data_IF_809870177638
#
_entry.id   IF_809870177638
#
_cell.length_a   1.000
_cell.length_b   1.000
_cell.length_c   1.000
_cell.angle_alpha   90.00
_cell.angle_beta   90.00
_cell.angle_gamma   90.00
#
_symmetry.space_group_name_H-M   'P 1'
#
loop_
_entity.id
_entity.type
_entity.pdbx_description
1 polymer ?
#
# COMPACT_ATOMS: atom_id res chain seq x y z
N UNK A 1 -16.29 13.16 -22.86
CA UNK A 1 -16.29 11.63 -22.28
C UNK A 1 -14.72 12.14 -21.13
N UNK A 2 -13.71 12.73 -21.57
CA UNK A 2 -12.89 13.13 -20.65
C UNK A 2 -13.35 13.69 -19.45
N UNK A 3 -14.10 14.28 -19.22
CA UNK A 3 -14.64 15.47 -18.12
C UNK A 3 -15.57 14.09 -17.21
N UNK A 4 -16.19 13.01 -17.79
CA UNK A 4 -16.76 11.88 -16.77
C UNK A 4 -16.04 11.32 -16.55
N UNK A 5 -15.21 10.82 -17.12
CA UNK A 5 -13.68 9.96 -16.66
C UNK A 5 -13.41 10.66 -15.61
N UNK A 6 -12.80 11.75 -15.43
CA UNK A 6 -11.96 12.41 -14.32
C UNK A 6 -13.25 12.31 -13.37
N UNK A 7 -14.24 12.88 -13.59
CA UNK A 7 -15.50 12.43 -12.28
C UNK A 7 -15.88 11.68 -11.45
N UNK A 8 -15.63 10.12 -11.99
CA UNK A 8 -15.91 9.49 -11.80
C UNK A 8 -14.70 8.46 -10.84
N UNK A 9 -13.42 8.91 -11.44
CA UNK A 9 -12.42 8.58 -10.71
C UNK A 9 -12.64 9.47 -9.35
N UNK A 10 -12.42 10.60 -9.29
CA UNK A 10 -12.96 11.35 -8.42
C UNK A 10 -13.85 10.91 -7.28
N UNK A 11 -14.27 10.73 -7.69
CA UNK A 11 -15.82 10.02 -6.83
C UNK A 11 -15.65 8.57 -6.18
N UNK A 12 -14.63 7.94 -6.96
CA UNK A 12 -14.23 6.59 -6.82
C UNK A 12 -13.09 7.12 -5.26
N UNK A 13 -11.85 7.97 -5.52
CA UNK A 13 -11.20 7.80 -4.48
C UNK A 13 -11.90 8.90 -3.42
N UNK A 14 -12.84 9.68 -3.35
CA UNK A 14 -13.65 9.82 -2.34
C UNK A 14 -14.08 8.86 -1.38
N UNK A 15 -14.83 8.13 -2.05
CA UNK A 15 -15.62 6.78 -1.69
C UNK A 15 -14.36 5.84 -0.71
N UNK A 16 -13.30 6.00 -1.35
CA UNK A 16 -12.14 4.96 -0.97
C UNK A 16 -11.69 5.82 0.06
N UNK A 17 -11.69 6.79 0.37
CA UNK A 17 -10.72 7.87 1.47
C UNK A 17 -11.84 7.65 2.73
N UNK A 18 -13.15 7.80 2.52
CA UNK A 18 -14.45 7.76 3.75
C UNK A 18 -14.56 6.22 4.29
N UNK A 19 -14.15 5.09 3.21
CA UNK A 19 -13.76 3.39 3.65
C UNK A 19 -13.03 3.47 4.80
N UNK A 20 -11.49 3.72 4.30
CA UNK A 20 -10.76 3.75 5.12
C UNK A 20 -10.19 4.45 6.06
N UNK A 21 -11.04 5.75 6.21
CA UNK A 21 -10.67 6.77 7.42
C UNK A 21 -12.54 5.50 8.76
N UNK A 22 -13.08 5.36 7.88
CA UNK A 22 -13.95 4.28 8.85
C UNK A 22 -13.24 3.09 9.41
N UNK A 23 -12.09 2.33 8.44
CA UNK A 23 -11.40 1.03 9.37
C UNK A 23 -10.87 1.68 10.14
N UNK A 24 -10.29 2.81 10.03
CA UNK A 24 -9.18 3.40 10.55
C UNK A 24 -9.60 3.87 12.18
N UNK A 25 -10.85 4.55 12.18
CA UNK A 25 -11.34 4.69 13.52
C UNK A 25 -11.47 3.65 13.95
N UNK A 26 -12.33 2.45 13.67
CA UNK A 26 -12.17 1.14 14.25
C UNK A 26 -10.99 0.50 15.01
N UNK A 27 -9.61 0.69 14.41
CA UNK A 27 -9.14 0.40 14.72
C UNK A 27 -8.10 0.95 15.34
N UNK A 28 -8.53 2.08 15.87
CA UNK A 28 -8.11 3.27 16.53
C UNK A 28 -7.38 4.50 15.87
N UNK A 29 -7.33 5.40 15.97
CA UNK A 29 -6.98 6.33 14.98
C UNK A 29 -5.61 6.79 15.36
N UNK A 30 -5.14 6.62 16.24
CA UNK A 30 -3.72 7.12 16.23
C UNK A 30 -2.59 5.60 16.53
N UNK A 31 -3.21 4.88 16.13
CA UNK A 31 -2.44 3.21 16.02
C UNK A 31 -2.13 3.31 15.08
N UNK A 32 -0.72 3.07 15.08
CA UNK A 32 0.43 3.09 13.51
C UNK A 32 0.11 1.82 12.84
N UNK A 33 0.09 1.99 11.86
CA UNK A 33 -0.52 0.78 10.64
C UNK A 33 0.26 0.97 9.47
N UNK A 34 1.25 -0.71 9.45
CA UNK A 34 1.63 -0.84 8.41
C UNK A 34 0.93 -2.16 7.66
N UNK A 35 0.90 -1.15 6.18
CA UNK A 35 -0.22 -2.39 4.96
C UNK A 35 0.87 -3.21 4.05
N UNK A 36 1.27 -4.44 4.39
CA UNK A 36 1.81 -5.16 3.50
C UNK A 36 0.95 -6.36 2.38
N UNK A 37 1.11 -5.61 1.16
CA UNK A 37 0.39 -5.65 0.08
C UNK A 37 0.61 -6.25 -1.03
N UNK A 38 -0.07 -7.48 -1.74
CA UNK A 38 0.21 -8.16 -2.62
C UNK A 38 1.43 -9.53 -2.07
N UNK A 39 1.30 -9.36 -0.90
CA UNK A 39 2.92 -10.63 -0.52
C UNK A 39 2.84 -12.05 -1.08
N UNK A 40 3.99 -12.47 -0.82
CA UNK A 40 3.82 -13.96 -1.48
C UNK A 40 4.50 -14.76 -0.30
N UNK A 41 4.64 -16.28 -0.31
CA UNK A 41 5.14 -17.43 0.66
C UNK A 41 5.94 -16.72 1.34
N UNK A 42 7.32 -16.51 0.58
CA UNK A 42 8.77 -16.64 1.58
C UNK A 42 8.43 -15.06 2.10
N UNK A 43 7.72 -13.69 1.30
CA UNK A 43 7.86 -12.64 1.69
C UNK A 43 7.39 -12.49 2.86
N UNK A 44 5.77 -12.85 3.40
CA UNK A 44 5.06 -12.76 4.18
C UNK A 44 5.97 -13.72 5.81
N UNK A 45 6.72 -14.38 5.28
CA UNK A 45 7.68 -14.71 6.85
C UNK A 45 8.71 -13.42 6.85
N UNK A 46 9.53 -12.89 6.33
CA UNK A 46 9.90 -11.71 6.17
C UNK A 46 9.44 -10.61 7.21
N UNK A 47 8.17 -10.37 6.36
CA UNK A 47 7.29 -9.30 6.96
C UNK A 47 7.17 -9.02 8.53
N UNK A 48 6.76 -10.73 8.87
CA UNK A 48 6.55 -11.16 10.26
C UNK A 48 7.11 -10.79 10.99
N UNK A 49 8.69 -11.41 10.48
CA UNK A 49 9.92 -11.15 11.31
C UNK A 49 10.09 -9.83 11.49
N UNK A 50 10.05 -8.99 10.60
CA UNK A 50 10.44 -7.43 10.54
C UNK A 50 9.32 -6.52 11.64
N UNK A 51 7.64 -7.12 11.58
CA UNK A 51 6.70 -6.25 12.34
C UNK A 51 6.94 -6.80 13.94
N UNK A 52 7.45 -7.92 14.27
CA UNK A 52 7.73 -8.23 15.58
C UNK A 52 8.53 -7.29 16.21
N UNK A 53 10.09 -7.24 15.49
CA UNK A 53 10.71 -6.28 15.64
C UNK A 53 10.37 -5.06 16.10
N UNK A 54 9.47 -4.64 14.72
CA UNK A 54 8.60 -3.01 15.28
C UNK A 54 7.51 -2.78 16.21
N UNK A 55 7.24 -3.93 16.32
CA UNK A 55 6.07 -4.19 18.11
C UNK A 55 6.89 -3.75 19.45
N UNK A 56 8.51 -3.91 19.24
CA UNK A 56 9.58 -3.27 20.43
C UNK A 56 9.59 -2.06 20.09
N UNK A 57 9.27 -1.13 19.25
CA UNK A 57 9.52 0.36 19.24
C UNK A 57 8.05 0.81 19.27
N UNK A 58 7.29 -0.14 18.83
CA UNK A 58 5.50 0.37 18.42
C UNK A 58 4.31 -0.97 19.21
N UNK A 59 4.13 -1.19 20.44
CA UNK A 59 3.86 -2.35 20.81
C UNK A 59 2.05 -2.67 19.92
N UNK A 60 1.50 -1.33 19.99
CA UNK A 60 0.46 -0.75 19.87
C UNK A 60 0.30 -1.06 17.73
N UNK A 61 0.99 -1.36 17.54
CA UNK A 61 1.17 -1.20 15.99
C UNK A 61 0.47 -2.79 15.43
N UNK A 62 -0.17 -2.07 14.45
CA UNK A 62 -0.84 -2.97 13.35
C UNK A 62 -0.20 -3.86 12.13
N UNK A 63 0.13 -4.57 12.05
CA UNK A 63 0.42 -5.31 10.40
C UNK A 63 -1.53 -5.45 10.02
N UNK A 64 -1.50 -5.19 8.41
CA UNK A 64 -2.14 -5.41 7.62
C UNK A 64 -1.75 -6.28 6.45
N UNK A 65 -1.88 -7.77 6.81
CA UNK A 65 -1.36 -8.64 5.71
C UNK A 65 -2.32 -9.30 4.48
N UNK A 66 -1.93 -8.95 3.51
CA UNK A 66 -2.54 -8.85 2.52
C UNK A 66 -2.09 -9.99 0.96
N UNK A 67 -2.35 -11.16 1.33
CA UNK A 67 -1.66 -12.46 0.93
C UNK A 67 -2.31 -12.29 -0.84
N UNK A 68 -1.43 -12.41 -1.61
CA UNK A 68 -1.48 -12.01 -3.46
C UNK A 68 -2.17 -13.28 -4.14
N UNK A 69 -2.88 -13.38 -3.61
CA UNK A 69 -2.94 -15.44 -3.65
C UNK A 69 -4.17 -16.04 -2.13
N UNK A 70 -5.39 -16.35 -2.76
CA UNK A 70 -6.40 -17.12 -2.22
C UNK A 70 -5.83 -18.72 -1.28
N UNK A 71 -5.03 -19.14 -1.84
CA UNK A 71 -4.62 -20.77 -1.19
C UNK A 71 -3.35 -19.96 -0.10
N UNK A 72 -3.07 -18.50 -0.06
CA UNK A 72 -1.96 -18.03 1.11
C UNK A 72 -2.88 -17.92 2.54
N UNK A 73 -3.91 -17.25 1.82
CA UNK A 73 -5.09 -16.35 3.12
C UNK A 73 -4.96 -17.25 4.74
N UNK A 74 -5.10 -18.42 4.81
CA UNK A 74 -5.04 -19.20 5.82
C UNK A 74 -3.37 -19.54 6.26
N UNK A 75 -3.07 -19.66 5.27
CA UNK A 75 -1.36 -20.06 5.71
C UNK A 75 -0.76 -19.01 6.33
N UNK A 76 -0.94 -18.23 5.76
CA UNK A 76 -0.57 -16.56 6.39
C UNK A 76 -0.92 -16.17 7.70
N UNK A 77 -2.25 -16.18 7.68
CA UNK A 77 -2.91 -16.31 9.52
C UNK A 77 -2.16 -17.11 10.14
N UNK A 78 -1.96 -18.54 9.64
CA UNK A 78 -1.28 -19.65 10.65
C UNK A 78 -0.05 -19.30 10.78
N UNK A 79 0.65 -18.42 10.01
CA UNK A 79 2.24 -18.38 10.15
C UNK A 79 2.26 -17.23 11.41
N UNK A 80 1.25 -16.03 10.90
CA UNK A 80 1.49 -14.63 11.95
C UNK A 80 1.13 -15.45 13.45
N UNK A 81 0.19 -16.45 13.70
CA UNK A 81 -0.41 -16.68 14.88
C UNK A 81 0.68 -17.79 15.55
N UNK A 82 1.62 -18.58 14.85
CA UNK A 82 2.17 -19.39 15.19
C UNK A 82 3.40 -18.25 15.61
N UNK A 83 4.32 -17.16 14.59
CA UNK A 83 4.97 -16.47 15.21
C UNK A 83 4.46 -15.28 16.72
N UNK A 84 3.38 -15.78 17.05
CA UNK A 84 2.96 -15.07 18.52
C UNK A 84 2.56 -13.63 18.21
N UNK A 85 2.04 -13.26 17.22
CA UNK A 85 1.07 -12.65 16.67
C UNK A 85 -1.03 -13.05 16.87
N UNK A 86 -0.99 -11.91 17.64
CA UNK A 86 -3.03 -11.53 17.91
C UNK A 86 -3.18 -11.63 16.71
N UNK A 87 -4.21 -12.57 15.85
CA UNK A 87 -4.46 -12.51 14.90
C UNK A 87 -5.90 -12.17 14.18
N UNK A 88 -6.29 -11.15 13.95
CA UNK A 88 -7.99 -11.54 13.28
C UNK A 88 -8.29 -11.25 12.17
N UNK A 89 -8.87 -11.40 11.15
CA UNK A 89 -9.20 -12.22 10.07
C UNK A 89 -10.18 -10.92 9.55
N UNK A 90 -10.42 -10.74 8.11
CA UNK A 90 -11.24 -9.39 7.17
C UNK A 90 -12.52 -10.22 7.50
N UNK A 91 -12.43 -11.76 6.94
CA UNK A 91 -13.81 -12.19 7.78
C UNK A 91 -14.60 -12.16 8.56
N UNK A 92 -14.22 -12.25 9.72
CA UNK A 92 -14.31 -11.91 10.70
C UNK A 92 -14.97 -10.40 11.17
N UNK A 93 -14.78 -9.44 10.08
CA UNK A 93 -15.30 -8.19 10.28
C UNK A 93 -14.69 -7.15 10.88
N UNK A 94 -14.21 -5.65 10.22
CA UNK A 94 -13.44 -5.06 10.83
C UNK A 94 -12.94 -4.35 11.76
N UNK A 95 -14.08 -4.79 13.02
CA UNK A 95 -14.24 -4.14 14.36
C UNK A 95 -13.35 -5.51 15.40
N UNK A 96 -13.18 -6.79 14.56
CA UNK A 96 -12.24 -7.75 15.35
C UNK A 96 -11.22 -7.34 15.44
N UNK A 97 -10.41 -6.51 14.99
CA UNK A 97 -9.07 -6.16 15.10
C UNK A 97 -8.84 -5.41 16.27
N UNK A 98 -9.61 -5.45 17.57
CA UNK A 98 -9.53 -4.78 18.64
C UNK A 98 -8.61 -5.73 19.09
N UNK A 99 -7.29 -5.28 19.80
CA UNK A 99 -6.27 -6.01 20.61
C UNK A 99 -5.40 -7.02 19.34
N UNK A 100 -5.57 -7.28 18.18
CA UNK A 100 -5.06 -8.30 17.19
C UNK A 100 -3.69 -7.25 16.70
N UNK A 101 -2.71 -7.93 16.80
CA UNK A 101 -1.28 -7.21 16.10
C UNK A 101 -1.09 -7.57 14.48
N UNK A 102 -2.20 -8.52 14.29
CA UNK A 102 -2.12 -8.52 12.58
C UNK A 102 -3.09 -8.41 12.02
N UNK A 103 -3.69 -8.10 11.11
CA UNK A 103 -4.92 -8.45 10.67
C UNK A 103 -4.44 -8.94 9.31
N UNK A 104 -4.88 -10.11 9.43
CA UNK A 104 -4.94 -10.74 7.82
C UNK A 104 -6.23 -10.52 6.71
N UNK A 105 -5.77 -9.62 5.64
CA UNK A 105 -7.00 -9.64 4.92
C UNK A 105 -7.18 -11.33 3.72
N UNK A 106 -8.41 -11.76 4.14
CA UNK A 106 -8.84 -13.47 3.32
C UNK A 106 -9.88 -12.79 2.50
N UNK A 107 -9.78 -12.28 2.07
CA UNK A 107 -10.22 -11.85 1.11
C UNK A 107 -10.20 -11.01 -0.65
N UNK A 108 -10.36 -11.71 -1.53
CA UNK A 108 -9.98 -10.70 -3.12
C UNK A 108 -10.11 -9.62 -3.32
N UNK A 109 -9.20 -8.25 -4.06
CA UNK A 109 -10.51 -7.11 -4.24
C UNK A 109 -10.23 -5.79 -3.01
N UNK A 110 -9.60 -6.84 -2.22
CA UNK A 110 -10.13 -5.65 -0.97
C UNK A 110 -8.92 -4.96 -0.36
N UNK A 111 -7.69 -4.63 -1.26
CA UNK A 111 -6.69 -4.22 -0.77
C UNK A 111 -6.57 -2.34 -0.70
N UNK A 112 -7.28 -1.95 -1.44
CA UNK A 112 -7.25 -0.40 -1.47
C UNK A 112 -8.00 0.50 -0.48
N UNK A 113 -8.92 -0.23 0.01
CA UNK A 113 -9.13 0.69 1.61
C UNK A 113 -8.53 0.56 2.46
N UNK A 114 -7.79 -0.93 2.90
CA UNK A 114 -6.68 -0.54 3.71
C UNK A 114 -5.20 -0.07 3.33
N UNK A 115 -4.90 0.14 2.39
CA UNK A 115 -4.03 1.55 1.79
C UNK A 115 -4.46 2.58 2.35
N UNK A 116 -6.05 2.78 2.39
CA UNK A 116 -5.95 4.36 2.78
C UNK A 116 -6.14 4.36 4.35
N UNK A 117 -6.67 3.06 5.09
CA UNK A 117 -6.34 3.27 6.14
C UNK A 117 -5.32 3.24 6.53
N UNK A 118 -4.14 2.64 6.55
CA UNK A 118 -2.52 2.32 6.35
C UNK A 118 -1.68 4.12 6.95
N UNK A 119 -0.81 3.99 6.90
CA UNK A 119 0.49 4.76 7.77
C UNK A 119 1.38 4.74 6.23
N UNK A 120 1.68 3.62 6.30
CA UNK A 120 2.84 2.74 5.56
C UNK A 120 2.42 1.92 4.50
N UNK A 121 2.71 1.73 3.30
CA UNK A 121 2.86 0.88 1.92
C UNK A 121 3.85 0.11 2.46
N UNK A 122 3.67 -1.49 2.23
CA UNK A 122 4.71 -2.17 1.85
C UNK A 122 4.19 -3.06 0.34
N UNK A 123 4.80 -2.72 -0.62
CA UNK A 123 4.61 -3.25 -1.62
C UNK A 123 5.24 -4.79 -2.13
N UNK A 124 4.39 -5.84 -2.22
CA UNK A 124 4.86 -7.22 -2.05
C UNK A 124 5.56 -7.98 -3.45
N UNK A 125 5.99 -9.06 -3.30
CA UNK A 125 6.43 -9.53 -4.77
C UNK A 125 7.84 -8.90 -4.91
N UNK A 126 8.56 -7.96 -4.16
CA UNK A 126 9.81 -7.23 -4.19
C UNK A 126 10.95 -7.53 -3.66
N UNK A 127 10.60 -8.08 -2.16
CA UNK A 127 11.97 -8.87 -1.48
C UNK A 127 12.36 -10.39 -2.36
N UNK A 128 11.08 -10.97 -2.74
CA UNK A 128 11.84 -12.17 -3.37
C UNK A 128 11.37 -11.09 -5.41
N UNK A 129 12.45 -12.15 -6.31
CA UNK A 129 12.35 -12.09 -7.53
C UNK A 129 11.38 -12.32 -8.36
N UNK A 130 9.93 -11.95 -7.49
CA UNK A 130 8.37 -11.92 -8.09
C UNK A 130 8.45 -10.87 -9.69
N UNK A 131 9.00 -9.57 -9.20
CA UNK A 131 8.95 -8.49 -9.65
C UNK A 131 8.37 -7.66 -9.65
N UNK A 132 8.07 -7.48 -8.14
CA UNK A 132 7.03 -6.61 -7.58
C UNK A 132 5.71 -6.52 -7.90
N UNK A 133 4.68 -5.68 -7.12
CA UNK A 133 3.37 -5.66 -7.66
C UNK A 133 2.87 -3.92 -7.99
N UNK A 134 2.12 -3.33 -8.13
CA UNK A 134 1.28 -2.37 -8.22
C UNK A 134 2.04 -1.35 -7.24
N UNK A 135 2.72 0.19 -7.34
CA UNK A 135 3.47 0.72 -6.73
C UNK A 135 2.31 2.07 -6.25
N UNK A 136 1.23 2.20 -7.39
CA UNK A 136 0.92 3.28 -8.16
C UNK A 136 -0.41 3.81 -6.96
N UNK A 137 -1.20 2.41 -6.51
CA UNK A 137 -2.09 1.90 -5.54
C UNK A 137 -1.72 2.76 -4.79
N UNK A 138 -0.97 2.65 -3.66
CA UNK A 138 -0.62 3.42 -2.30
C UNK A 138 -0.01 4.72 -2.33
N UNK A 139 0.64 4.96 -3.86
CA UNK A 139 1.07 6.44 -3.93
C UNK A 139 -0.34 7.15 -4.48
N UNK A 140 -1.17 6.66 -4.98
CA UNK A 140 -2.51 7.79 -5.46
C UNK A 140 -3.03 7.78 -4.24
N UNK A 141 -3.24 7.05 -3.04
CA UNK A 141 -3.77 7.05 -1.45
C UNK A 141 -2.96 8.48 -1.12
N UNK A 142 -1.76 8.51 -1.26
CA UNK A 142 -0.60 9.41 -0.59
C UNK A 142 -0.22 8.49 0.85
N UNK A 143 0.06 7.61 0.44
CA UNK A 143 0.88 6.49 1.38
C UNK A 143 2.81 6.58 0.93
N UNK A 144 3.24 6.70 1.92
CA UNK A 144 5.00 6.50 1.71
C UNK A 144 4.72 4.52 1.48
N UNK A 145 5.42 4.70 0.22
CA UNK A 145 5.89 3.63 -0.25
C UNK A 145 6.97 2.48 -0.08
N UNK A 146 7.14 1.06 0.37
CA UNK A 146 8.36 0.32 0.78
C UNK A 146 8.08 -0.60 -0.26
N UNK A 147 9.18 -0.78 -0.89
CA UNK A 147 9.63 -1.46 -1.56
C UNK A 147 10.60 -2.72 -1.92
N UNK A 148 11.27 -3.89 -1.80
CA UNK A 148 12.05 -4.88 -1.86
C UNK A 148 12.82 -4.55 -2.80
N UNK A 149 14.31 -5.14 -3.57
CA UNK A 149 14.79 -4.75 -4.71
C UNK A 149 14.47 -5.08 -5.86
N UNK A 150 13.53 -6.42 -5.77
CA UNK A 150 13.05 -6.85 -7.14
C UNK A 150 11.55 -6.12 -7.66
N UNK A 151 11.86 -4.98 -8.81
CA UNK A 151 10.63 -4.14 -9.02
C UNK A 151 10.37 -4.34 -10.74
N UNK A 152 11.31 -5.37 -11.21
CA UNK A 152 11.36 -5.49 -12.49
C UNK A 152 10.08 -5.04 -13.39
N UNK A 153 8.98 -5.65 -13.07
CA UNK A 153 7.27 -4.99 -13.77
C UNK A 153 6.98 -3.68 -13.21
N UNK A 154 7.65 -2.81 -12.83
CA UNK A 154 6.59 -1.49 -12.19
C UNK A 154 8.36 -0.94 -12.36
N UNK A 155 9.43 -0.84 -13.01
CA UNK A 155 10.65 -0.03 -12.62
C UNK A 155 10.66 1.28 -12.66
N UNK A 156 10.44 1.59 -13.86
CA UNK A 156 10.59 2.84 -14.44
C UNK A 156 9.33 3.69 -13.03
N UNK A 157 8.49 3.50 -12.72
CA UNK A 157 7.76 4.22 -12.15
C UNK A 157 8.01 4.09 -10.84
N UNK A 158 8.70 2.83 -10.17
CA UNK A 158 9.09 3.11 -8.88
C UNK A 158 10.27 3.62 -8.87
N UNK A 159 11.22 3.63 -9.69
CA UNK A 159 12.31 4.93 -10.12
C UNK A 159 11.70 5.95 -9.74
N UNK A 160 10.70 6.59 -10.43
CA UNK A 160 10.54 8.02 -10.55
C UNK A 160 9.85 7.92 -8.93
N UNK A 161 9.29 7.17 -8.19
CA UNK A 161 8.47 7.53 -6.82
C UNK A 161 9.95 7.21 -5.90
N UNK A 162 11.05 6.74 -6.58
CA UNK A 162 12.33 7.01 -5.61
C UNK A 162 12.89 8.46 -5.58
N UNK A 163 12.89 8.96 -6.46
CA UNK A 163 13.36 9.97 -7.03
C UNK A 163 12.88 11.14 -6.68
N UNK A 164 11.27 11.31 -6.50
CA UNK A 164 10.51 12.23 -5.73
C UNK A 164 10.22 12.06 -4.17
N UNK A 165 11.38 11.50 -3.79
CA UNK A 165 11.21 11.15 -2.22
C UNK A 165 9.96 10.33 -1.67
N UNK A 166 8.83 9.69 -2.64
CA UNK A 166 7.89 9.07 -2.27
C UNK A 166 8.09 7.64 -1.70
N UNK A 167 8.89 6.63 -2.25
CA UNK A 167 9.35 5.74 -1.96
C UNK A 167 10.41 5.27 -1.41
N UNK A 168 10.75 4.40 -1.13
CA UNK A 168 12.26 3.97 -0.74
C UNK A 168 12.69 2.20 -0.83
N UNK A 169 13.77 1.43 -1.40
CA UNK A 169 14.09 0.81 -1.63
C UNK A 169 14.68 -0.16 -0.33
N UNK A 170 14.33 -1.11 0.45
CA UNK A 170 14.78 -2.04 1.44
C UNK A 170 15.59 -3.14 0.96
N UNK A 171 16.22 -3.60 1.54
CA UNK A 171 17.32 -4.59 0.86
C UNK A 171 16.52 -6.09 1.73
N UNK A 172 16.10 -6.30 2.84
CA UNK A 172 15.47 -6.86 3.94
C UNK A 172 14.71 -6.60 5.11
N UNK A 173 14.26 -7.72 5.39
CA UNK A 173 13.72 -7.56 6.70
C UNK A 173 14.06 -6.23 7.77
N UNK A 174 15.43 -6.82 7.89
CA UNK A 174 15.96 -5.58 8.82
C UNK A 174 15.58 -4.68 8.58
N UNK A 175 16.10 -3.98 6.98
CA UNK A 175 16.03 -2.75 6.59
C UNK A 175 14.34 -2.58 6.66
N UNK A 176 13.37 -3.35 6.15
CA UNK A 176 12.20 -2.92 6.35
C UNK A 176 11.77 -2.59 7.63
N UNK A 177 11.84 -3.15 8.91
CA UNK A 177 12.10 -2.82 9.99
C UNK A 177 12.45 -1.63 10.37
N UNK A 178 13.61 -1.18 10.12
CA UNK A 178 13.78 0.09 10.52
C UNK A 178 13.24 1.29 9.63
N UNK A 179 13.18 1.07 8.45
CA UNK A 179 12.04 2.38 7.99
C UNK A 179 10.69 2.31 8.19
N UNK A 180 10.14 1.09 8.79
CA UNK A 180 8.72 1.31 9.52
C UNK A 180 9.14 2.35 10.87
N UNK A 181 9.93 1.78 11.63
CA UNK A 181 10.30 1.81 12.57
C UNK A 181 10.33 3.80 12.62
N UNK A 182 11.23 4.30 11.41
CA UNK A 182 11.80 5.56 11.34
C UNK A 182 9.99 6.36 10.95
N UNK A 183 9.56 5.76 9.69
CA UNK A 183 8.32 6.02 9.97
C UNK A 183 7.02 6.16 10.82
N UNK A 184 7.18 5.37 11.42
CA UNK A 184 6.45 5.72 12.19
C UNK A 184 6.10 7.01 13.74
N UNK A 185 8.05 7.08 13.23
CA UNK A 185 8.14 7.98 14.54
C UNK A 185 8.21 9.46 14.11
N UNK A 186 7.98 9.40 12.35
CA UNK A 186 8.55 10.27 11.78
C UNK A 186 6.95 11.32 10.95
N UNK A 187 6.03 11.85 11.50
CA UNK A 187 4.73 11.82 11.01
C UNK A 187 4.94 13.03 9.65
N UNK A 188 5.77 14.17 10.26
CA UNK A 188 5.93 14.94 8.77
C UNK A 188 6.93 14.44 7.85
N UNK A 189 8.07 13.55 7.79
CA UNK A 189 8.01 12.42 6.76
C UNK A 189 7.25 11.69 6.18
N UNK A 190 6.38 11.15 6.75
CA UNK A 190 4.92 10.66 6.09
C UNK A 190 4.21 11.25 5.63
N UNK A 191 3.58 12.53 5.98
CA UNK A 191 3.41 13.20 4.86
C UNK A 191 4.09 14.02 4.03
N UNK A 192 5.43 14.26 3.98
CA UNK A 192 6.18 14.92 2.87
C UNK A 192 6.40 13.79 1.97
N UNK A 193 6.41 12.48 2.40
CA UNK A 193 6.47 11.32 1.32
C UNK A 193 4.86 10.90 0.14
N UNK A 194 3.98 10.85 1.32
CA UNK A 194 2.73 10.83 1.11
C UNK A 194 2.16 12.00 0.20
N UNK A 195 2.53 13.26 0.39
CA UNK A 195 2.03 14.42 -0.90
C UNK A 195 3.02 14.41 -2.36
N UNK A 196 4.31 13.80 -2.04
CA UNK A 196 5.05 13.89 -3.24
C UNK A 196 4.24 12.70 -4.01
N UNK A 197 4.06 10.89 -3.42
CA UNK A 197 3.44 10.15 -4.08
C UNK A 197 2.12 10.44 -4.98
N UNK A 198 1.23 11.20 -4.60
CA UNK A 198 0.05 11.51 -5.00
C UNK A 198 0.38 12.92 -5.79
N UNK A 199 1.16 13.74 -5.62
CA UNK A 199 2.01 14.67 -6.80
C UNK A 199 2.36 13.38 -7.94
N UNK A 200 3.02 12.85 -7.75
CA UNK A 200 3.33 12.33 -9.05
C UNK A 200 2.59 11.45 -9.79
N UNK A 201 1.91 10.78 -9.32
CA UNK A 201 0.36 10.15 -9.86
C UNK A 201 0.06 11.31 -10.84
N UNK A 202 -0.75 12.00 -10.12
CA UNK A 202 -1.72 13.61 -10.66
C UNK A 202 -0.79 13.84 -11.81
N UNK A 203 0.33 14.22 -11.48
CA UNK A 203 1.02 14.58 -12.79
C UNK A 203 1.29 13.51 -14.28
N UNK A 204 1.28 12.36 -13.77
CA UNK A 204 1.57 11.28 -14.86
C UNK A 204 -0.24 11.11 -15.51
N UNK A 205 -1.38 11.04 -14.42
CA UNK A 205 -2.66 11.18 -15.21
C UNK A 205 -2.70 12.26 -16.10
N UNK A 206 -2.29 13.76 -15.45
CA UNK A 206 -2.05 15.00 -16.52
C UNK A 206 -1.59 15.13 -17.70
N UNK A 207 -0.12 14.20 -17.90
CA UNK A 207 0.15 13.91 -18.97
C UNK A 207 -0.58 12.96 -19.75
N UNK A 208 -1.25 11.90 -19.34
CA UNK A 208 -2.03 11.05 -20.48
C UNK A 208 -3.14 11.10 -21.05
N UNK A 209 -4.11 12.75 -20.29
CA UNK A 209 -4.76 13.14 -20.76
C UNK A 209 -4.62 14.44 -22.00
N UNK A 210 -3.66 14.89 -21.81
CA UNK A 210 -2.82 16.01 -22.26
C UNK A 210 -2.89 15.33 -23.93
N UNK A 211 -1.85 14.05 -23.82
CA UNK A 211 -1.36 13.22 -25.00
C UNK A 211 -2.98 12.43 -25.92
N UNK A 212 -4.12 12.27 -25.05
CA UNK A 212 -5.42 11.59 -25.57
C UNK A 212 -5.77 13.04 -26.49
N UNK A 213 -6.05 14.20 -25.94
CA UNK A 213 -6.46 15.68 -25.80
C UNK A 213 -5.65 15.38 -27.37
N UNK A 214 -4.42 15.38 -27.67
CA UNK A 214 -3.64 15.96 -28.94
C UNK A 214 -3.78 14.95 -30.07
N UNK A 215 -3.92 13.81 -29.42
CA UNK A 215 -4.66 12.44 -30.69
C UNK A 215 -5.82 12.81 -30.90
N UNK A 216 -6.75 13.02 -30.21
CA UNK A 216 -8.31 13.35 -30.49
C UNK A 216 -7.97 14.72 -31.60
N UNK A 217 -7.61 15.52 -31.38
CA UNK A 217 -7.21 16.84 -31.78
C UNK A 217 -6.68 16.53 -33.85
N UNK A 218 -5.65 15.52 -33.67
CA UNK A 218 -5.33 15.36 -34.74
C UNK A 218 -6.22 14.09 -35.62
N UNK A 219 -7.01 13.61 -35.10
CA UNK A 219 -7.78 12.78 -35.98
C UNK A 219 -9.03 13.35 -36.36
N UNK A 220 -9.24 14.65 -35.89
CA UNK A 220 -10.74 15.54 -36.25
C UNK A 220 -9.99 16.56 -37.36
N UNK A 221 -8.43 16.83 -36.92
CA UNK A 221 -8.15 17.51 -38.32
C UNK A 221 -7.90 16.75 -39.78
N UNK A 222 -7.66 15.99 -39.84
CA UNK A 222 -7.59 14.98 -40.72
C UNK A 222 -8.44 14.45 -41.43
N UNK A 223 -10.02 14.60 -40.61
CA UNK A 223 -11.05 14.29 -41.33
C UNK A 223 -11.95 15.41 -42.49
N UNK A 224 -11.51 16.57 -42.12
CA UNK A 224 -11.61 17.37 -43.13
C UNK A 224 -10.55 17.43 -44.42
#
# INVERSE_FOLDING_TARGET
ESGRVAREEQHGHAGLAEEGEAIRAAWGAQRPVLVAGSTHEREEAVVLDAFRGILASFPDALLVLVPRHPERFARAAQAARTGGLEVALHSAGATSSAGAQCFVVDAMGELLPYYAAGDVAFVGGSLEPVGGHNVLEPAALGRPVLVGPHTFNFSDITAQLIEAGAAARVADGAALQAAVVELFGDADRRQRMGAAARQLVASGQGALARTLDEIEGTLTATAD
#
